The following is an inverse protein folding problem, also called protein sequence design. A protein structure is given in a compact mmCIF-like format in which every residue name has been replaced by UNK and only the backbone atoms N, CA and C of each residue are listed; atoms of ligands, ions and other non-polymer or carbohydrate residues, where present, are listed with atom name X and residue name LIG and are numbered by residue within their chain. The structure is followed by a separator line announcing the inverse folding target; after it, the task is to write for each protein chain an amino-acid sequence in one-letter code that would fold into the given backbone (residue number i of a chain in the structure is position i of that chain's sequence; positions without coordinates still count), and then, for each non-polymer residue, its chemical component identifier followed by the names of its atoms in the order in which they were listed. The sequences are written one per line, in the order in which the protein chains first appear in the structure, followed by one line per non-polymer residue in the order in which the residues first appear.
data_IF_733600883958
#
_entry.id   IF_733600883958
#
_cell.length_a   1.000
_cell.length_b   1.000
_cell.length_c   1.000
_cell.angle_alpha   90.00
_cell.angle_beta   90.00
_cell.angle_gamma   90.00
#
_symmetry.space_group_name_H-M   'P 1'
#
loop_
_entity.id
_entity.type
_entity.pdbx_description
1 polymer ?
#
# COMPACT_ATOMS: atom_id res chain seq x y z
N UNK A 1 4.48 -30.02 0.40
CA UNK A 1 4.24 -29.27 -0.53
C UNK A 1 3.96 -27.77 0.53
N UNK A 2 4.74 -26.27 -0.17
CA UNK A 2 4.77 -25.57 0.13
C UNK A 2 2.90 -25.05 0.67
N UNK A 3 2.76 -24.38 1.49
CA UNK A 3 1.10 -24.17 1.86
C UNK A 3 1.47 -22.64 0.93
N UNK A 4 0.69 -22.57 -0.22
CA UNK A 4 0.59 -21.13 -0.94
C UNK A 4 0.27 -20.19 0.03
N UNK A 5 0.95 -19.20 0.75
CA UNK A 5 0.86 -18.24 1.56
C UNK A 5 -0.36 -17.75 0.84
N UNK A 6 -1.68 -17.70 2.08
CA UNK A 6 -3.08 -17.11 1.97
C UNK A 6 -2.70 -15.42 1.71
N UNK A 7 -3.52 -14.53 0.58
CA UNK A 7 -3.32 -12.98 0.87
C UNK A 7 -3.52 -12.58 2.00
N UNK A 8 -2.98 -11.38 2.25
CA UNK A 8 -3.23 -10.89 3.54
C UNK A 8 -2.71 -9.25 3.64
N UNK A 9 -3.21 -8.78 4.43
CA UNK A 9 -2.95 -6.82 4.02
C UNK A 9 -1.19 -7.30 4.26
N UNK A 10 -0.71 -6.34 3.98
CA UNK A 10 0.62 -5.91 4.03
C UNK A 10 0.65 -4.20 4.11
N UNK A 11 1.81 -3.90 4.55
CA UNK A 11 1.85 -2.37 4.74
C UNK A 11 3.43 -2.13 4.05
N UNK A 12 3.43 -1.00 2.94
CA UNK A 12 3.87 -0.44 2.45
C UNK A 12 4.79 1.29 3.08
N UNK A 13 5.42 1.75 3.90
CA UNK A 13 5.48 2.78 4.56
C UNK A 13 6.58 3.75 4.03
N UNK A 14 6.32 5.04 3.21
CA UNK A 14 7.05 5.83 2.72
C UNK A 14 7.11 7.23 3.64
N UNK A 15 8.72 7.25 3.50
CA UNK A 15 8.71 8.08 4.75
C UNK A 15 9.20 9.51 4.40
N UNK A 16 9.73 10.49 5.45
CA UNK A 16 10.75 11.80 4.91
C UNK A 16 9.59 12.86 4.09
N UNK A 17 8.40 12.57 4.27
CA UNK A 17 7.78 13.75 3.86
C UNK A 17 7.67 15.20 4.86
N UNK A 18 7.74 16.26 4.52
CA UNK A 18 7.00 17.46 5.65
C UNK A 18 5.93 17.42 5.97
N UNK A 19 5.23 17.47 4.96
CA UNK A 19 3.59 17.24 5.63
C UNK A 19 3.04 16.30 4.74
N UNK A 20 1.50 16.18 5.17
CA UNK A 20 0.97 15.33 4.61
C UNK A 20 0.21 15.61 2.80
N UNK A 21 0.43 17.22 2.83
CA UNK A 21 0.25 17.48 1.11
C UNK A 21 1.08 16.55 0.28
N UNK A 22 2.80 16.60 0.71
CA UNK A 22 3.69 16.19 0.20
C UNK A 22 3.13 14.67 -0.41
N UNK A 23 3.21 13.43 1.00
CA UNK A 23 2.40 12.45 0.80
C UNK A 23 1.36 12.47 0.40
N UNK A 24 0.29 12.81 0.06
CA UNK A 24 -0.58 12.69 -1.14
C UNK A 24 -0.16 12.87 -2.45
N UNK A 25 0.60 14.14 -2.58
CA UNK A 25 1.23 14.34 -3.90
C UNK A 25 1.93 12.80 -4.59
N UNK A 26 2.53 12.08 -3.80
CA UNK A 26 2.59 10.48 -4.12
C UNK A 26 1.98 9.35 -4.33
N UNK A 27 0.41 10.04 -4.02
CA UNK A 27 -0.84 8.79 -4.42
C UNK A 27 -1.34 8.52 -5.59
N UNK A 28 -1.04 9.41 -6.35
CA UNK A 28 -1.77 9.24 -7.43
C UNK A 28 -0.63 8.61 -8.37
N UNK A 29 0.81 8.89 -8.53
CA UNK A 29 1.51 8.34 -9.21
C UNK A 29 1.88 6.25 -8.92
N UNK A 30 1.45 6.47 -7.24
CA UNK A 30 1.62 4.95 -6.79
C UNK A 30 0.19 4.19 -7.36
N UNK A 31 -0.95 4.72 -7.53
CA UNK A 31 -2.07 4.20 -7.99
C UNK A 31 -2.08 3.94 -8.98
N UNK A 32 -1.57 4.90 -9.61
CA UNK A 32 -1.10 4.39 -11.54
C UNK A 32 -0.03 3.69 -11.83
N UNK A 33 0.76 3.21 -11.14
CA UNK A 33 1.73 2.23 -11.15
C UNK A 33 1.23 0.66 -10.55
N UNK A 34 -0.22 1.22 -9.85
CA UNK A 34 -0.48 -0.54 -9.41
C UNK A 34 -1.98 -1.09 -10.40
N UNK A 35 -2.55 0.22 -10.84
CA UNK A 35 -3.46 -0.37 -11.95
C UNK A 35 -3.54 1.52 -12.92
N UNK A 36 -3.20 0.81 -14.07
CA UNK A 36 -2.69 1.91 -15.36
C UNK A 36 -4.21 2.66 -15.79
N UNK A 37 -5.42 1.97 -15.44
CA UNK A 37 -6.68 2.48 -15.67
C UNK A 37 -7.09 3.89 -14.84
N UNK A 38 -7.74 4.72 -15.36
CA UNK A 38 -8.02 6.20 -14.78
C UNK A 38 -9.07 5.90 -14.39
N UNK A 39 -10.44 4.96 -14.94
CA UNK A 39 -11.34 4.95 -14.22
C UNK A 39 -11.31 3.45 -14.08
N UNK A 40 -10.84 2.93 -12.88
CA UNK A 40 -10.78 1.49 -12.06
C UNK A 40 -12.19 0.85 -11.74
N UNK A 41 -12.16 0.08 -12.95
CA UNK A 41 -13.80 -0.34 -13.19
C UNK A 41 -13.54 -2.09 -12.20
N UNK A 42 -12.85 -2.37 -11.78
CA UNK A 42 -12.14 -3.60 -10.93
C UNK A 42 -12.75 -5.35 -11.55
N UNK A 43 -12.41 -6.36 -10.56
CA UNK A 43 -11.14 -5.75 -10.19
C UNK A 43 -9.75 -5.99 -10.14
N UNK A 44 -9.37 -5.40 -9.34
CA UNK A 44 -7.70 -5.09 -9.27
C UNK A 44 -7.04 -6.13 -9.07
N UNK A 45 -5.59 -6.01 -9.88
CA UNK A 45 -4.65 -6.81 -9.93
C UNK A 45 -4.19 -7.42 -8.28
N UNK A 46 -4.09 -6.36 -7.50
CA UNK A 46 -3.57 -5.69 -6.18
C UNK A 46 -4.41 -4.85 -5.84
N UNK A 47 -5.46 -5.10 -4.87
CA UNK A 47 -6.34 -4.26 -4.04
C UNK A 47 -5.43 -3.49 -3.18
N UNK A 48 -5.82 -2.11 -3.25
CA UNK A 48 -5.06 -1.43 -2.10
C UNK A 48 -5.55 -0.29 -1.81
N UNK A 49 -4.96 0.79 -0.26
CA UNK A 49 -5.94 1.35 0.44
C UNK A 49 -4.55 2.76 0.70
N UNK A 50 -4.80 3.52 1.01
CA UNK A 50 -3.48 4.75 1.01
C UNK A 50 -4.16 5.22 2.46
N UNK A 51 -3.06 5.49 3.33
CA UNK A 51 -3.79 5.83 4.74
C UNK A 51 -2.62 7.26 4.86
N UNK A 52 -2.42 7.76 5.70
CA UNK A 52 -1.31 9.00 6.41
C UNK A 52 -1.10 8.32 8.20
N UNK A 53 0.06 8.35 8.11
CA UNK A 53 0.83 8.07 9.50
C UNK A 53 2.00 9.13 9.81
N UNK A 54 1.49 9.52 11.44
CA UNK A 54 3.02 9.96 11.77
C UNK A 54 3.76 8.83 12.16
N UNK A 55 5.31 9.31 11.89
CA UNK A 55 6.52 8.12 12.36
C UNK A 55 6.64 7.42 13.46
N UNK A 56 6.12 6.62 14.47
CA UNK A 56 5.61 6.28 15.59
C UNK A 56 7.31 5.98 16.20
N UNK A 57 8.05 5.91 15.91
CA UNK A 57 9.84 5.63 15.84
C UNK A 57 10.45 6.97 15.72
N UNK A 58 9.74 8.60 15.18
CA UNK A 58 10.23 9.60 15.40
C UNK A 58 10.81 9.75 17.15
N UNK A 59 12.19 10.85 17.08
CA UNK A 59 12.14 11.67 18.34
C UNK A 59 11.21 12.54 18.39
N UNK A 60 10.68 12.44 19.77
CA UNK A 60 9.74 13.85 20.11
C UNK A 60 10.64 14.99 19.45
N UNK A 61 9.48 15.40 17.98
CA UNK A 61 10.48 16.71 17.29
C UNK A 61 10.33 16.53 15.82
N UNK A 62 10.57 15.04 15.37
CA UNK A 62 10.42 14.77 14.35
C UNK A 62 8.85 14.34 13.88
N UNK A 63 8.11 15.53 13.45
CA UNK A 63 6.69 15.31 13.05
C UNK A 63 6.29 14.67 11.28
N UNK A 64 7.53 14.28 10.77
CA UNK A 64 7.65 13.92 9.25
C UNK A 64 6.55 13.00 9.23
N UNK A 65 5.46 13.17 7.94
CA UNK A 65 4.87 12.66 7.61
C UNK A 65 5.15 11.09 6.93
N UNK A 66 4.38 10.28 7.11
CA UNK A 66 4.36 8.65 6.47
C UNK A 66 3.33 8.37 5.78
N UNK A 67 3.87 8.65 4.45
CA UNK A 67 2.63 7.53 3.80
C UNK A 67 2.47 6.17 3.77
N UNK A 68 1.31 5.56 3.99
CA UNK A 68 1.29 3.93 4.13
C UNK A 68 0.26 3.68 3.28
N UNK A 69 0.94 2.92 2.38
CA UNK A 69 -0.03 1.77 1.20
C UNK A 69 -0.14 0.48 2.07
N UNK A 70 -1.38 0.22 2.07
CA UNK A 70 -1.85 -1.01 2.39
C UNK A 70 -2.10 -1.95 1.22
N UNK A 71 -1.82 -2.76 0.92
CA UNK A 71 -1.93 -3.98 0.06
C UNK A 71 -2.43 -5.67 0.25
N UNK A 72 -3.55 -5.68 -0.09
CA UNK A 72 -4.13 -7.30 0.11
C UNK A 72 -3.96 -7.91 -0.88
N UNK A 73 -2.68 -9.08 -0.11
CA UNK A 73 -2.25 -9.67 -1.64
C UNK A 73 -1.29 -11.07 -1.17
N UNK A 74 -0.18 -11.56 -2.05
CA UNK A 74 0.98 -12.56 -1.47
C UNK A 74 1.88 -11.99 -0.80
N UNK A 75 2.59 -12.37 0.24
CA UNK A 75 3.83 -11.47 -0.03
C UNK A 75 4.77 -11.19 -0.78
N UNK A 76 5.23 -12.25 -1.75
CA UNK A 76 5.94 -12.04 -2.75
C UNK A 76 5.49 -10.96 -3.81
N UNK A 77 4.27 -10.38 -3.79
CA UNK A 77 3.59 -9.30 -4.68
C UNK A 77 3.59 -8.71 -3.99
N UNK A 78 3.51 -8.44 -2.86
CA UNK A 78 3.79 -6.88 -2.22
C UNK A 78 5.20 -6.83 -1.94
N UNK A 79 6.38 -7.27 -1.56
CA UNK A 79 7.44 -6.93 -1.94
C UNK A 79 7.90 -6.41 -3.58
N UNK A 80 7.30 -6.89 -4.41
CA UNK A 80 7.45 -6.53 -5.71
C UNK A 80 6.92 -4.96 -5.88
N UNK A 81 5.52 -4.97 -5.23
CA UNK A 81 5.25 -3.50 -4.88
C UNK A 81 5.72 -2.85 -4.22
N UNK A 82 6.37 -2.99 -3.19
CA UNK A 82 7.46 -2.02 -2.55
C UNK A 82 8.78 -1.86 -3.33
N UNK A 83 9.17 -2.79 -4.22
CA UNK A 83 10.06 -2.12 -5.42
C UNK A 83 10.06 -1.25 -6.33
N UNK A 84 8.89 -1.31 -6.57
CA UNK A 84 8.00 -0.27 -7.40
C UNK A 84 7.94 0.81 -7.15
N UNK A 85 7.84 0.77 -5.69
CA UNK A 85 7.71 2.68 -4.71
C UNK A 85 8.92 2.98 -4.58
N UNK A 86 9.51 1.85 -3.73
CA UNK A 86 11.05 2.79 -4.04
C UNK A 86 11.64 3.37 -5.12
N UNK A 87 11.49 2.41 -6.54
CA UNK A 87 11.92 3.54 -7.54
C UNK A 87 11.03 4.21 -8.16
N UNK A 88 9.92 4.85 -7.40
CA UNK A 88 8.82 5.52 -7.93
C UNK A 88 9.39 6.66 -6.94
N UNK A 89 9.61 6.56 -6.02
CA UNK A 89 9.98 7.88 -4.84
C UNK A 89 11.37 8.05 -4.61
N UNK A 90 12.38 7.48 -5.13
CA UNK A 90 13.41 7.38 -5.56
C UNK A 90 14.19 7.58 -3.86
N UNK A 91 15.65 7.82 -3.60
CA UNK A 91 16.54 7.55 -2.48
C UNK A 91 16.20 8.65 -1.67
N UNK A 92 15.17 9.45 -2.16
CA UNK A 92 14.85 10.77 -1.24
C UNK A 92 13.57 10.34 0.28
N UNK A 93 13.00 9.05 -0.28
CA UNK A 93 12.18 8.98 0.74
C UNK A 93 12.16 7.34 1.01
N UNK A 94 12.42 7.31 2.34
CA UNK A 94 12.62 5.55 2.81
C UNK A 94 11.46 4.83 3.09
N UNK A 95 11.65 3.63 2.08
CA UNK A 95 10.67 3.02 2.08
C UNK A 95 10.48 1.25 2.74
N UNK A 96 9.82 1.26 3.67
CA UNK A 96 9.79 0.08 4.51
C UNK A 96 8.38 -0.50 4.10
N UNK A 97 8.83 -2.22 4.14
CA UNK A 97 7.75 -3.04 4.10
C UNK A 97 7.75 -3.97 5.14
N UNK A 98 6.36 -4.42 5.54
CA UNK A 98 6.18 -5.65 6.27
C UNK A 98 4.54 -6.06 6.13
N UNK A 99 4.18 -6.70 7.05
CA UNK A 99 3.10 -7.84 7.22
C UNK A 99 2.24 -6.01 7.96
N UNK A 100 0.91 -6.06 7.32
CA UNK A 100 0.17 -5.11 7.93
C UNK A 100 -0.61 -5.29 8.80
N UNK A 101 -1.41 -4.42 9.65
CA UNK A 101 -2.64 -4.76 10.74
C UNK A 101 -4.07 -4.94 9.72
N UNK A 102 -4.67 -6.07 9.80
CA UNK A 102 -6.10 -6.43 9.28
C UNK A 102 -7.31 -5.38 9.71
N UNK A 103 -6.67 -4.42 10.87
CA UNK A 103 -8.05 -4.21 11.68
C UNK A 103 -7.94 -2.58 11.13
N UNK A 104 -6.78 -2.24 10.50
CA UNK A 104 -6.90 -0.96 9.78
C UNK A 104 -6.91 -1.01 8.37
N UNK A 105 -6.98 -1.97 7.78
CA UNK A 105 -7.31 -2.14 6.78
C UNK A 105 -9.22 -2.72 6.03
N UNK A 106 -9.54 -2.81 7.13
CA UNK A 106 -11.15 -3.73 7.05
C UNK A 106 -11.66 -3.71 5.57
N UNK A 107 -11.65 -2.38 5.39
CA UNK A 107 -12.58 -1.78 4.05
C UNK A 107 -11.87 -2.47 3.06
N UNK A 108 -10.45 -2.36 2.67
CA UNK A 108 -9.95 -3.62 1.64
C UNK A 108 -9.99 -4.74 1.78
N UNK A 109 -10.11 -5.41 2.86
CA UNK A 109 -9.92 -6.62 3.01
C UNK A 109 -11.43 -7.08 2.20
N UNK A 110 -12.89 -6.28 3.20
CA UNK A 110 -14.03 -6.58 2.04
C UNK A 110 -14.68 -6.49 1.05
N UNK A 111 -13.90 -5.17 0.72
CA UNK A 111 -13.92 -5.06 -1.00
C UNK A 111 -13.27 -6.56 -1.82
N UNK A 112 -12.03 -6.92 -1.24
CA UNK A 112 -11.21 -7.86 -1.72
C UNK A 112 -12.47 -9.60 -2.17
N UNK A 113 -12.79 -9.53 -0.63
CA UNK A 113 -14.05 -10.72 -0.58
C UNK A 113 -14.71 -10.82 -1.22
N UNK A 114 -15.59 -9.25 -1.51
CA UNK A 114 -16.84 -9.10 -2.48
C UNK A 114 -16.31 -9.07 -3.73
N UNK A 115 -15.61 -8.97 -4.40
CA UNK A 115 -15.17 -9.02 -5.59
C UNK A 115 -14.55 -10.49 -5.84
N UNK A 116 -13.81 -11.18 -5.14
CA UNK A 116 -13.74 -12.43 -5.03
C UNK A 116 -14.25 -13.69 -5.44
N UNK A 117 -15.46 -13.53 -4.64
CA UNK A 117 -16.90 -14.23 -4.64
C UNK A 117 -17.50 -13.61 -5.83
N UNK A 118 -17.84 -12.63 -6.80
CA UNK A 118 -18.26 -12.90 -7.60
C UNK A 118 -17.62 -13.38 -9.16
N UNK A 119 -18.27 -14.23 -9.54
CA UNK A 119 -17.64 -14.66 -10.65
C UNK A 119 -17.68 -13.68 -12.20
N UNK A 120 -16.15 -14.11 -12.30
CA UNK A 120 -15.64 -13.76 -13.56
C UNK A 120 -16.15 -13.80 -14.92
N UNK A 121 -17.17 -12.73 -15.32
CA UNK A 121 -17.79 -12.98 -16.55
C UNK A 121 -16.97 -13.13 -17.69
#
# INVERSE_FOLDING_TARGET
MPVEDEPQVHEIRVHGFADSGEAFAVQHPIARMLCPEEEHTGPCDVPWEFTVGTHDEADPGDERTVLVLGVHTLGVRAAAVADRVRALVGDTHPVVWGRGDPDRFEALIEQYRIESALPRD
#
